data_IF_895251022144
#
_entry.id   IF_895251022144
#
_cell.length_a   1.000
_cell.length_b   1.000
_cell.length_c   1.000
_cell.angle_alpha   90.00
_cell.angle_beta   90.00
_cell.angle_gamma   90.00
#
_symmetry.space_group_name_H-M   'P 1'
#
loop_
_entity.id
_entity.type
_entity.pdbx_description
1 polymer ?
#
# COMPACT_ATOMS: atom_id res chain seq x y z
N UNK A 1 45.13 -27.56 -12.50
CA UNK A 1 43.97 -26.90 -12.48
C UNK A 1 43.98 -25.48 -12.77
N UNK A 2 44.59 -24.50 -12.41
CA UNK A 2 44.81 -22.98 -13.26
C UNK A 2 45.35 -23.23 -14.60
N UNK A 3 45.68 -24.40 -15.21
CA UNK A 3 45.68 -24.67 -17.24
C UNK A 3 44.26 -24.82 -17.13
N UNK A 4 44.08 -25.45 -16.54
CA UNK A 4 42.44 -26.14 -17.33
C UNK A 4 41.57 -24.92 -17.15
N UNK A 5 41.60 -23.89 -16.24
CA UNK A 5 40.21 -22.56 -15.72
C UNK A 5 41.26 -21.73 -16.82
N UNK A 6 41.95 -21.79 -17.62
CA UNK A 6 42.71 -20.12 -18.84
C UNK A 6 43.20 -19.02 -17.67
N UNK A 7 43.25 -19.39 -16.07
CA UNK A 7 43.93 -18.35 -15.28
C UNK A 7 45.91 -18.75 -14.51
N UNK A 8 45.86 -17.41 -14.46
CA UNK A 8 47.30 -17.62 -13.73
C UNK A 8 47.26 -18.02 -12.83
N UNK A 9 48.47 -19.15 -12.26
CA UNK A 9 48.83 -20.17 -11.19
C UNK A 9 48.94 -19.33 -10.08
N UNK A 10 49.24 -17.74 -10.27
CA UNK A 10 49.52 -17.10 -8.78
C UNK A 10 48.18 -16.28 -8.93
N UNK A 11 46.99 -16.07 -9.57
CA UNK A 11 45.80 -15.67 -9.40
C UNK A 11 44.82 -16.42 -8.68
N UNK A 12 45.39 -18.05 -9.32
CA UNK A 12 44.36 -19.25 -8.88
C UNK A 12 44.68 -19.66 -7.31
N UNK A 13 46.38 -19.30 -6.86
CA UNK A 13 46.61 -19.57 -5.72
C UNK A 13 45.88 -18.26 -4.60
N UNK A 14 46.13 -17.33 -5.17
CA UNK A 14 45.59 -15.88 -4.61
C UNK A 14 44.40 -16.17 -4.17
N UNK A 15 43.55 -16.80 -4.93
CA UNK A 15 41.95 -17.09 -4.94
C UNK A 15 41.65 -18.24 -3.79
N UNK A 16 42.14 -19.83 -4.21
CA UNK A 16 42.04 -20.49 -2.76
C UNK A 16 42.74 -19.92 -1.63
N UNK A 17 43.90 -19.06 -1.19
CA UNK A 17 44.09 -18.69 -0.02
C UNK A 17 43.25 -17.81 0.37
N UNK A 18 42.43 -16.85 -0.74
CA UNK A 18 41.27 -15.77 -0.03
C UNK A 18 40.28 -16.62 0.30
N UNK A 19 39.78 -17.71 -0.26
CA UNK A 19 38.32 -18.85 -0.07
C UNK A 19 38.79 -19.30 1.16
N UNK A 20 39.70 -19.90 1.95
CA UNK A 20 40.30 -20.54 3.02
C UNK A 20 40.65 -19.61 4.22
N UNK A 21 40.69 -18.63 3.46
CA UNK A 21 40.87 -17.67 4.58
C UNK A 21 39.66 -17.39 5.85
N UNK A 22 39.27 -17.51 6.89
CA UNK A 22 38.38 -16.94 7.63
C UNK A 22 37.96 -15.93 7.38
N UNK A 23 36.62 -15.43 7.50
CA UNK A 23 35.76 -14.38 7.12
C UNK A 23 36.27 -13.19 7.75
N UNK A 24 36.23 -12.01 6.84
CA UNK A 24 36.76 -10.61 7.66
C UNK A 24 35.37 -10.04 8.10
N UNK A 25 35.51 -9.42 9.25
CA UNK A 25 34.76 -8.47 10.22
C UNK A 25 33.35 -8.11 9.22
N UNK A 26 33.96 -7.12 7.75
CA UNK A 26 33.13 -6.77 6.73
C UNK A 26 32.59 -8.18 6.07
N UNK A 27 32.95 -8.92 5.52
CA UNK A 27 32.11 -9.87 4.94
C UNK A 27 31.10 -10.59 6.35
N UNK A 28 31.44 -11.13 7.52
CA UNK A 28 30.55 -11.26 8.77
C UNK A 28 29.43 -10.52 8.82
N UNK A 29 29.72 -9.15 8.74
CA UNK A 29 28.11 -7.99 9.11
C UNK A 29 27.37 -8.28 7.49
N UNK A 30 28.35 -8.21 5.81
CA UNK A 30 27.59 -8.84 4.98
C UNK A 30 26.26 -9.39 5.00
N UNK A 31 27.08 -11.53 5.51
CA UNK A 31 25.78 -12.06 5.80
C UNK A 31 24.79 -11.78 6.88
N UNK A 32 25.08 -11.28 7.76
CA UNK A 32 23.87 -10.54 8.61
C UNK A 32 23.13 -10.16 8.03
N UNK A 33 23.66 -8.70 7.07
CA UNK A 33 22.77 -7.93 6.43
C UNK A 33 21.80 -8.56 5.59
N UNK A 34 22.33 -9.47 4.49
CA UNK A 34 21.88 -10.53 3.57
C UNK A 34 20.28 -11.15 4.64
N UNK A 35 21.24 -11.72 5.54
CA UNK A 35 20.22 -12.32 6.34
C UNK A 35 18.19 -11.50 6.77
N UNK A 36 19.20 -10.18 6.57
CA UNK A 36 18.05 -9.34 7.14
C UNK A 36 17.20 -9.09 6.19
N UNK A 37 17.94 -8.53 5.17
CA UNK A 37 17.19 -8.61 3.54
C UNK A 37 16.65 -9.62 3.31
N UNK A 38 16.91 -10.60 3.34
CA UNK A 38 15.78 -12.17 3.04
C UNK A 38 14.83 -11.29 4.00
N UNK A 39 14.85 -11.82 5.19
CA UNK A 39 13.68 -11.32 5.68
C UNK A 39 12.93 -10.59 5.40
N UNK A 40 12.83 -9.15 5.33
CA UNK A 40 12.60 -8.03 5.10
C UNK A 40 11.83 -7.99 3.17
N UNK A 41 12.55 -8.94 2.79
CA UNK A 41 11.69 -9.14 1.69
C UNK A 41 10.62 -10.00 1.36
N UNK A 42 11.02 -11.35 2.25
CA UNK A 42 9.44 -12.12 2.39
C UNK A 42 8.58 -11.52 3.32
N UNK A 43 9.09 -10.71 3.70
CA UNK A 43 7.78 -10.41 4.67
C UNK A 43 6.79 -9.37 3.68
N UNK A 44 7.61 -8.65 2.70
CA UNK A 44 7.04 -7.58 1.76
C UNK A 44 6.47 -8.25 0.25
N UNK A 45 6.70 -9.45 0.39
CA UNK A 45 5.89 -10.56 -0.32
C UNK A 45 7.13 -10.14 -1.55
N UNK A 46 8.28 -9.91 -1.55
CA UNK A 46 9.05 -9.60 -2.86
C UNK A 46 8.53 -8.27 -3.67
N UNK A 47 8.14 -7.61 -2.80
CA UNK A 47 7.18 -5.99 -3.75
C UNK A 47 8.61 -5.02 -2.93
N UNK A 48 9.58 -5.08 -2.08
CA UNK A 48 10.23 -4.01 -1.79
C UNK A 48 11.61 -4.13 -2.78
N UNK A 49 11.62 -2.91 -3.08
CA UNK A 49 13.56 -2.83 -3.93
C UNK A 49 14.56 -2.34 -2.46
N UNK A 50 15.18 -1.97 -3.03
CA UNK A 50 16.33 -1.95 -2.05
C UNK A 50 16.28 -0.44 -1.08
N UNK A 51 15.70 0.51 -1.79
CA UNK A 51 15.59 1.17 -1.13
C UNK A 51 14.78 1.52 0.22
N UNK A 52 13.46 1.18 -0.09
CA UNK A 52 12.73 0.63 1.01
C UNK A 52 13.07 -0.22 2.10
N UNK A 53 14.37 -1.52 1.53
CA UNK A 53 14.58 -2.26 2.43
C UNK A 53 15.91 -1.60 3.20
N UNK A 54 16.32 -0.62 2.50
CA UNK A 54 17.69 0.21 3.32
C UNK A 54 16.91 1.16 4.38
N UNK A 55 15.75 1.60 4.10
CA UNK A 55 15.28 2.40 4.94
C UNK A 55 14.36 1.72 6.42
N UNK A 56 14.06 0.08 6.42
CA UNK A 56 14.02 -0.72 7.10
C UNK A 56 15.18 -0.60 8.12
N UNK A 57 16.20 -1.22 7.74
CA UNK A 57 17.57 -1.38 7.88
C UNK A 57 18.46 -0.14 8.74
N UNK A 58 18.08 0.73 8.45
CA UNK A 58 18.35 1.76 9.03
C UNK A 58 17.67 2.05 10.21
N UNK A 59 16.07 1.90 10.51
CA UNK A 59 15.73 2.01 11.35
C UNK A 59 15.72 0.87 12.77
N UNK A 60 16.45 -0.35 11.66
CA UNK A 60 17.29 -1.06 12.97
C UNK A 60 18.19 -0.99 13.59
N UNK A 61 19.11 -0.68 12.86
CA UNK A 61 20.63 -0.12 13.09
C UNK A 61 21.16 0.90 13.26
N UNK A 62 22.21 1.33 14.11
CA UNK A 62 22.37 2.49 14.90
C UNK A 62 23.38 2.86 14.20
N UNK A 63 23.93 2.20 13.29
CA UNK A 63 25.06 2.92 11.83
C UNK A 63 24.08 2.81 10.54
N UNK A 64 24.39 3.93 9.66
CA UNK A 64 23.46 3.91 8.52
C UNK A 64 24.21 2.68 7.76
N UNK A 65 23.09 2.23 6.64
CA UNK A 65 23.78 1.01 5.89
C UNK A 65 23.48 2.01 4.45
N UNK A 66 24.67 1.94 3.65
CA UNK A 66 24.68 3.12 2.44
C UNK A 66 23.48 1.82 1.35
N UNK A 67 23.15 2.49 0.68
CA UNK A 67 21.88 1.51 0.00
C UNK A 67 22.61 0.96 -0.83
N UNK A 68 23.46 1.53 -1.85
CA UNK A 68 24.03 0.57 -2.45
C UNK A 68 25.00 -0.68 -2.27
N UNK A 69 25.13 -0.66 -0.64
CA UNK A 69 25.37 -1.71 -0.38
C UNK A 69 24.39 -3.43 -0.07
N UNK A 70 23.28 -2.60 -0.14
CA UNK A 70 21.91 -3.09 0.00
C UNK A 70 21.76 -3.68 -1.33
N UNK A 71 21.54 -3.19 -2.52
CA UNK A 71 21.85 -3.24 -3.70
C UNK A 71 22.04 -4.42 -4.66
N UNK A 72 24.09 -4.25 -4.19
CA UNK A 72 24.52 -5.53 -4.32
C UNK A 72 24.26 -6.60 -3.72
N UNK A 73 23.85 -6.02 -2.57
CA UNK A 73 23.98 -7.88 -2.00
C UNK A 73 21.99 -8.33 -2.70
N UNK A 74 21.44 -7.55 -2.79
CA UNK A 74 20.03 -8.16 -3.45
C UNK A 74 20.40 -8.39 -5.06
N UNK A 75 21.46 -7.60 -5.76
CA UNK A 75 21.64 -7.97 -7.18
C UNK A 75 22.49 -9.79 -7.14
N UNK A 76 23.45 -9.70 -5.87
CA UNK A 76 24.36 -11.33 -5.51
C UNK A 76 23.26 -11.94 -5.38
N UNK A 77 22.30 -11.81 -5.10
CA UNK A 77 21.32 -12.99 -4.09
C UNK A 77 19.83 -13.06 -5.43
N UNK A 78 20.00 -12.43 -6.72
CA UNK A 78 19.17 -12.34 -7.39
C UNK A 78 17.40 -11.75 -6.91
N UNK A 79 17.78 -10.80 -5.93
CA UNK A 79 16.28 -10.31 -5.34
C UNK A 79 16.02 -9.22 -6.43
N UNK A 80 14.79 -9.71 -6.81
CA UNK A 80 14.44 -8.15 -7.47
C UNK A 80 12.91 -7.97 -7.34
N UNK A 81 12.24 -6.46 -7.28
CA UNK A 81 11.63 -6.17 -6.87
C UNK A 81 9.85 -6.62 -7.80
N UNK A 82 8.82 -6.96 -7.38
CA UNK A 82 7.60 -7.14 -8.60
C UNK A 82 7.28 -6.00 -9.12
N UNK A 83 7.37 -6.19 -10.29
CA UNK A 83 6.67 -4.95 -11.23
C UNK A 83 5.55 -4.94 -11.11
N UNK A 84 5.29 -3.24 -10.81
CA UNK A 84 3.47 -3.06 -10.92
C UNK A 84 2.91 -3.44 -12.08
N UNK A 85 1.96 -4.29 -12.03
CA UNK A 85 1.24 -4.21 -13.26
C UNK A 85 0.22 -2.98 -13.69
N UNK A 86 -0.19 -2.55 -14.55
CA UNK A 86 -1.37 -1.61 -14.56
C UNK A 86 -2.64 -2.23 -14.62
N UNK A 87 -3.29 -1.64 -13.56
CA UNK A 87 -4.92 -1.79 -13.88
C UNK A 87 -5.75 -1.28 -14.33
N UNK A 88 -6.48 -1.51 -15.79
CA UNK A 88 -7.96 -0.59 -16.00
C UNK A 88 -8.76 0.03 -14.55
N UNK A 89 -8.69 0.66 -14.49
CA UNK A 89 -10.63 0.93 -13.21
C UNK A 89 -11.65 1.33 -14.89
N UNK A 90 -12.68 0.62 -14.02
CA UNK A 90 -14.21 0.46 -14.67
C UNK A 90 -14.86 1.04 -14.10
N UNK A 91 -15.54 2.39 -14.28
CA UNK A 91 -17.01 3.01 -13.37
C UNK A 91 -17.68 3.72 -14.22
N UNK A 92 -18.91 2.71 -13.83
CA UNK A 92 -19.97 3.13 -14.81
C UNK A 92 -20.35 4.34 -14.34
N UNK A 93 -20.69 5.36 -14.89
CA UNK A 93 -21.04 6.57 -14.46
C UNK A 93 -22.45 7.50 -15.22
N UNK A 94 -23.33 6.58 -15.63
CA UNK A 94 -23.87 7.48 -16.34
C UNK A 94 -25.65 7.02 -16.25
N UNK A 95 -25.93 7.98 -14.77
CA UNK A 95 -27.19 7.83 -14.63
C UNK A 95 -27.75 9.26 -14.37
N UNK A 96 -28.87 9.28 -13.75
CA UNK A 96 -29.54 10.54 -13.69
C UNK A 96 -29.65 11.12 -11.77
N UNK A 97 -28.91 10.33 -10.83
CA UNK A 97 -28.97 10.71 -9.72
C UNK A 97 -28.21 11.98 -9.50
N UNK A 98 -28.96 12.81 -8.13
CA UNK A 98 -27.89 13.60 -7.94
C UNK A 98 -26.86 13.85 -7.16
N UNK A 99 -26.28 14.84 -7.64
CA UNK A 99 -25.01 14.93 -7.97
C UNK A 99 -24.33 15.88 -6.84
N UNK A 100 -23.28 15.21 -6.13
CA UNK A 100 -22.52 16.44 -4.90
C UNK A 100 -21.69 17.40 -5.76
N UNK A 101 -21.00 18.59 -5.39
CA UNK A 101 -20.01 19.28 -5.67
C UNK A 101 -18.83 19.01 -5.49
N UNK A 102 -17.86 18.62 -6.48
CA UNK A 102 -16.56 18.58 -6.40
C UNK A 102 -15.90 19.73 -5.24
N UNK A 103 -15.61 19.21 -4.13
CA UNK A 103 -15.09 20.38 -2.97
C UNK A 103 -13.61 20.11 -2.85
N UNK A 104 -13.00 18.41 -3.52
CA UNK A 104 -11.85 18.44 -3.52
C UNK A 104 -10.78 19.51 -4.55
N UNK A 105 -11.52 19.39 -5.37
CA UNK A 105 -10.49 19.54 -7.18
C UNK A 105 -9.17 19.49 -7.18
N UNK A 106 -9.20 18.21 -7.10
CA UNK A 106 -8.02 17.44 -7.15
C UNK A 106 -6.73 18.02 -5.46
N UNK A 107 -7.01 18.84 -4.72
CA UNK A 107 -6.25 19.28 -3.62
C UNK A 107 -6.23 17.88 -3.15
N UNK A 108 -5.31 17.19 -3.14
CA UNK A 108 -5.23 15.79 -2.19
C UNK A 108 -4.50 16.12 -1.04
N UNK A 109 -4.17 17.14 -0.78
CA UNK A 109 -3.53 17.36 0.66
C UNK A 109 -4.66 17.92 1.72
N UNK A 110 -4.00 17.15 2.96
CA UNK A 110 -4.79 17.33 4.25
C UNK A 110 -3.57 17.55 4.84
N UNK A 111 -4.25 18.99 5.74
CA UNK A 111 -3.04 19.67 6.98
C UNK A 111 -3.33 18.86 8.29
N UNK A 112 -4.45 18.61 8.57
CA UNK A 112 -4.87 17.17 9.77
C UNK A 112 -5.56 15.99 9.47
N UNK A 113 -4.76 14.99 10.39
CA UNK A 113 -6.04 13.96 10.12
C UNK A 113 -7.59 14.13 10.42
N UNK A 114 -8.39 12.96 9.84
CA UNK A 114 -9.77 13.21 9.86
C UNK A 114 -10.95 14.21 8.92
N UNK A 115 -9.52 15.12 8.28
CA UNK A 115 -9.91 16.19 7.32
C UNK A 115 -10.94 15.93 6.07
N UNK A 116 -10.33 14.85 5.35
CA UNK A 116 -10.25 15.10 3.66
C UNK A 116 -10.53 13.56 3.97
N UNK A 117 -11.35 12.79 3.13
CA UNK A 117 -11.38 11.30 3.20
C UNK A 117 -11.49 10.71 1.73
N UNK A 118 -11.38 10.29 0.55
CA UNK A 118 -11.65 9.56 -0.26
C UNK A 118 -12.21 7.82 -0.05
N UNK A 119 -12.82 7.97 -0.62
CA UNK A 119 -14.27 6.82 -0.47
C UNK A 119 -13.99 5.82 -1.98
N UNK A 120 -13.82 5.00 -2.64
CA UNK A 120 -13.68 4.19 -3.76
C UNK A 120 -14.08 2.32 -3.22
N UNK A 121 -14.15 1.41 -4.92
CA UNK A 121 -14.59 0.75 -4.33
C UNK A 121 -13.55 -0.25 -5.30
N UNK A 122 -13.44 -1.38 -5.41
CA UNK A 122 -12.44 -2.07 -6.22
C UNK A 122 -13.07 -3.86 -6.00
N UNK A 123 -13.13 -4.65 -7.36
CA UNK A 123 -13.14 -5.90 -7.13
C UNK A 123 -12.38 -6.70 -7.45
N UNK A 124 -12.31 -7.95 -6.77
CA UNK A 124 -11.10 -8.75 -6.87
C UNK A 124 -11.91 -10.40 -7.43
N UNK A 125 -11.37 -10.99 -8.40
CA UNK A 125 -12.19 -12.41 -8.92
C UNK A 125 -11.57 -13.55 -8.37
N UNK A 126 -12.43 -14.68 -7.86
CA UNK A 126 -11.97 -15.29 -6.87
C UNK A 126 -12.76 -16.64 -8.03
N UNK A 127 -12.67 -18.02 -7.58
CA UNK A 127 -12.83 -19.39 -8.19
C UNK A 127 -14.40 -19.53 -7.90
N UNK A 128 -15.03 -18.63 -7.01
CA UNK A 128 -15.84 -18.48 -5.83
C UNK A 128 -16.88 -17.33 -6.53
N UNK A 129 -16.40 -16.32 -7.50
CA UNK A 129 -17.10 -15.59 -8.16
C UNK A 129 -16.27 -14.17 -7.75
N UNK A 130 -17.06 -13.16 -7.75
CA UNK A 130 -16.18 -11.64 -7.41
C UNK A 130 -16.19 -11.02 -5.81
N UNK A 131 -15.48 -10.88 -5.46
CA UNK A 131 -15.35 -10.16 -3.99
C UNK A 131 -15.29 -8.44 -4.60
N UNK A 132 -16.05 -7.61 -3.37
CA UNK A 132 -16.29 -6.26 -3.95
C UNK A 132 -16.11 -5.84 -2.65
N UNK A 133 -14.85 -5.20 -2.77
CA UNK A 133 -14.09 -3.92 -1.26
C UNK A 133 -14.30 -2.82 -1.90
N UNK A 134 -15.12 -2.34 -0.73
CA UNK A 134 -15.26 -0.55 -0.54
C UNK A 134 -14.08 -0.09 0.80
N UNK A 135 -13.43 0.41 0.48
CA UNK A 135 -12.71 1.38 1.24
C UNK A 135 -12.21 3.19 1.62
N UNK A 136 -12.10 3.55 2.73
CA UNK A 136 -12.05 4.91 2.66
C UNK A 136 -10.33 5.27 3.18
N UNK A 137 -10.00 6.32 2.58
CA UNK A 137 -8.69 6.65 2.53
C UNK A 137 -8.68 8.28 3.67
N UNK A 138 -8.29 7.77 4.74
CA UNK A 138 -7.83 9.61 5.19
C UNK A 138 -6.61 10.20 4.21
N UNK A 139 -6.61 11.41 3.57
CA UNK A 139 -5.34 12.11 3.21
C UNK A 139 -4.51 12.79 3.67
N UNK A 140 -4.63 12.48 4.99
CA UNK A 140 -3.71 12.57 5.98
C UNK A 140 -2.93 11.18 6.60
N UNK A 141 -1.60 11.44 5.83
CA UNK A 141 -0.81 10.39 5.64
C UNK A 141 -1.17 9.26 4.56
N UNK A 142 -1.85 8.86 3.81
CA UNK A 142 -2.78 8.04 2.79
C UNK A 142 -3.39 6.57 3.96
N UNK A 143 -3.82 6.85 5.12
CA UNK A 143 -4.13 6.25 6.28
C UNK A 143 -5.41 5.42 5.87
N UNK A 144 -5.86 4.53 5.68
CA UNK A 144 -6.89 3.36 5.79
C UNK A 144 -7.53 3.68 7.34
N UNK A 145 -9.32 4.09 6.61
CA UNK A 145 -9.47 4.03 8.17
C UNK A 145 -11.40 3.39 8.18
N UNK A 146 -11.74 3.15 6.68
CA UNK A 146 -12.72 1.99 6.75
C UNK A 146 -12.62 1.33 5.35
N UNK A 147 -13.38 -0.07 6.06
CA UNK A 147 -13.60 -1.04 5.20
C UNK A 147 -14.50 -1.88 4.91
N UNK A 148 -15.77 -2.22 3.92
CA UNK A 148 -16.27 -3.32 3.50
C UNK A 148 -16.00 -4.25 2.75
N UNK A 149 -16.80 -5.55 2.68
CA UNK A 149 -16.36 -6.78 1.78
C UNK A 149 -17.40 -7.42 1.75
N UNK A 150 -18.55 -7.37 0.05
CA UNK A 150 -19.18 -8.19 -0.32
C UNK A 150 -19.02 -8.99 -1.37
N UNK A 151 -19.96 -9.72 -1.77
CA UNK A 151 -20.43 -10.34 -2.70
C UNK A 151 -21.36 -9.74 -3.83
N UNK A 152 -21.57 -8.71 -3.45
CA UNK A 152 -22.50 -7.69 -4.10
C UNK A 152 -22.08 -6.15 -4.04
N UNK A 153 -21.83 -5.40 -5.45
CA UNK A 153 -21.49 -3.74 -5.41
C UNK A 153 -22.68 -3.40 -5.74
N UNK A 154 -23.20 -3.24 -4.00
CA UNK A 154 -24.27 -2.18 -3.86
C UNK A 154 -23.87 -0.86 -2.46
N UNK A 155 -25.07 -0.12 -2.88
CA UNK A 155 -25.40 1.34 -1.54
C UNK A 155 -24.85 0.57 0.02
N UNK A 156 -25.21 -0.89 0.08
CA UNK A 156 -25.06 -1.40 1.42
C UNK A 156 -23.75 -1.43 1.77
N UNK A 157 -22.76 -1.89 0.94
CA UNK A 157 -21.01 -2.03 0.33
C UNK A 157 -20.63 -0.45 1.03
N UNK A 158 -20.77 0.56 0.56
CA UNK A 158 -20.07 1.67 1.09
C UNK A 158 -20.74 2.24 2.14
N UNK A 159 -21.90 2.08 2.60
CA UNK A 159 -22.22 2.57 3.79
C UNK A 159 -21.93 0.92 4.85
N UNK A 160 -21.50 0.10 4.57
CA UNK A 160 -20.85 -0.83 5.98
C UNK A 160 -19.52 -0.04 5.71
N UNK A 161 -18.34 -0.02 5.19
CA UNK A 161 -17.24 1.16 4.97
C UNK A 161 -17.21 1.97 5.97
N UNK A 162 -18.26 2.90 5.48
CA UNK A 162 -18.52 4.43 6.18
C UNK A 162 -18.35 3.76 8.15
N UNK A 163 -19.89 2.79 8.08
CA UNK A 163 -19.96 2.28 9.44
C UNK A 163 -18.54 1.91 10.35
N UNK A 164 -18.12 1.22 9.48
CA UNK A 164 -16.21 0.61 10.05
C UNK A 164 -15.35 1.67 10.54
N UNK A 165 -15.57 3.14 9.44
CA UNK A 165 -14.74 3.90 9.76
C UNK A 165 -15.33 4.75 11.16
N UNK A 166 -16.25 4.78 11.24
CA UNK A 166 -16.68 5.99 12.52
C UNK A 166 -16.82 4.85 13.47
N UNK A 167 -16.65 3.57 13.53
CA UNK A 167 -16.81 2.47 14.92
C UNK A 167 -15.41 2.69 14.68
N UNK A 168 -14.60 2.65 14.28
CA UNK A 168 -12.38 3.31 14.89
C UNK A 168 -12.44 4.84 15.38
N UNK A 169 -13.72 5.17 15.16
CA UNK A 169 -13.58 6.93 15.65
C UNK A 169 -12.62 7.68 14.96
N UNK A 170 -12.74 7.13 13.42
CA UNK A 170 -12.09 8.27 12.37
C UNK A 170 -12.71 8.85 12.02
N UNK A 171 -12.71 10.59 11.66
CA UNK A 171 -13.72 11.26 10.98
C UNK A 171 -14.52 12.42 11.68
N UNK A 172 -14.45 13.25 11.51
CA UNK A 172 -15.07 14.50 12.63
C UNK A 172 -15.66 15.50 11.83
N UNK A 173 -17.10 15.81 12.55
CA UNK A 173 -17.70 17.08 12.07
C UNK A 173 -16.91 17.81 11.00
N UNK A 174 -17.66 18.29 9.84
CA UNK A 174 -17.03 19.08 8.32
C UNK A 174 -16.31 18.58 7.79
N UNK A 175 -15.52 17.03 8.40
CA UNK A 175 -14.72 16.06 6.93
C UNK A 175 -15.45 15.90 5.76
N UNK A 176 -14.54 16.71 5.05
CA UNK A 176 -15.21 15.82 3.78
C UNK A 176 -14.71 14.65 2.88
N UNK A 177 -16.07 13.51 2.65
CA UNK A 177 -15.94 12.39 2.00
C UNK A 177 -15.91 13.05 0.58
N UNK A 178 -14.84 12.22 -0.48
CA UNK A 178 -14.96 12.55 -1.80
C UNK A 178 -15.21 10.95 -2.55
N UNK A 179 -15.81 11.09 -3.42
CA UNK A 179 -16.05 9.63 -4.36
C UNK A 179 -16.01 10.08 -5.31
N UNK A 180 -16.08 8.62 -6.35
CA UNK A 180 -16.73 8.88 -7.92
C UNK A 180 -18.22 9.12 -7.68
N UNK A 181 -18.57 9.04 -8.98
CA UNK A 181 -19.96 9.07 -9.06
C UNK A 181 -21.09 7.90 -9.51
N UNK A 182 -20.17 6.42 -8.88
CA UNK A 182 -20.88 5.45 -9.15
C UNK A 182 -22.37 5.55 -8.48
N UNK A 183 -23.30 4.64 -8.72
CA UNK A 183 -24.76 4.56 -8.37
C UNK A 183 -24.75 4.57 -6.46
N UNK A 184 -23.53 3.68 -6.28
CA UNK A 184 -23.79 3.21 -5.08
C UNK A 184 -23.42 4.06 -3.91
N UNK A 185 -22.22 5.39 -4.71
CA UNK A 185 -22.10 6.73 -3.70
C UNK A 185 -23.34 8.02 -3.64
N UNK A 186 -24.07 8.03 -5.05
CA UNK A 186 -25.35 8.80 -5.65
C UNK A 186 -26.33 8.30 -5.14
N UNK A 187 -26.64 7.45 -4.35
CA UNK A 187 -27.71 6.96 -3.19
C UNK A 187 -28.10 7.43 -2.44
N UNK A 188 -29.20 8.00 -1.96
CA UNK A 188 -30.11 8.58 -1.16
C UNK A 188 -29.41 8.18 0.13
N UNK A 189 -29.76 7.24 0.59
CA UNK A 189 -28.99 6.65 2.17
C UNK A 189 -27.93 6.71 2.23
N UNK A 190 -27.03 6.45 1.20
CA UNK A 190 -25.43 7.09 1.55
C UNK A 190 -25.14 8.14 2.26
N UNK A 191 -26.07 9.42 1.97
CA UNK A 191 -25.35 10.81 1.27
C UNK A 191 -26.29 11.34 2.63
N UNK A 192 -27.55 10.72 3.08
CA UNK A 192 -28.54 11.08 4.55
C UNK A 192 -27.31 10.50 5.47
N UNK A 193 -26.13 9.32 5.60
CA UNK A 193 -25.48 8.60 6.13
C UNK A 193 -24.61 9.40 6.46
N UNK A 194 -23.88 10.19 5.52
CA UNK A 194 -22.66 10.96 5.41
C UNK A 194 -23.36 12.09 6.41
N UNK A 195 -24.39 13.11 5.71
CA UNK A 195 -25.20 14.07 6.57
C UNK A 195 -25.21 14.15 8.05
N UNK A 196 -26.27 12.44 8.44
CA UNK A 196 -25.95 12.33 9.57
C UNK A 196 -24.90 12.43 10.59
N UNK A 197 -23.71 12.08 9.87
CA UNK A 197 -22.53 12.32 11.01
C UNK A 197 -21.81 13.93 10.70
N UNK A 198 -22.61 14.51 9.81
CA UNK A 198 -21.58 15.93 10.12
C UNK A 198 -20.91 15.85 8.45
N UNK A 199 -20.81 15.25 8.11
CA UNK A 199 -19.75 15.24 6.85
C UNK A 199 -20.02 15.66 5.75
N UNK A 200 -19.07 16.23 4.93
CA UNK A 200 -19.48 17.09 3.56
C UNK A 200 -19.13 15.81 2.74
N UNK A 201 -20.49 16.04 1.80
CA UNK A 201 -19.96 14.77 0.29
C UNK A 201 -19.75 15.89 -0.49
N UNK A 202 -18.77 14.83 -1.34
CA UNK A 202 -18.31 15.58 -2.50
C UNK A 202 -18.27 14.35 -3.71
N UNK A 203 -18.16 14.65 -5.05
CA UNK A 203 -17.95 13.94 -6.03
C UNK A 203 -17.15 14.32 -6.78
N UNK A 204 -16.62 13.33 -7.45
CA UNK A 204 -15.43 13.63 -9.00
C UNK A 204 -16.65 13.85 -9.88
N UNK A 205 -15.77 15.07 -11.21
CA UNK A 205 -16.24 15.12 -12.34
C UNK A 205 -16.61 14.54 -13.51
N UNK A 206 -17.66 14.08 -14.40
CA UNK A 206 -18.32 13.15 -14.91
C UNK A 206 -16.67 12.84 -15.82
N UNK A 207 -16.51 11.44 -15.83
CA UNK A 207 -15.79 10.76 -16.38
C UNK A 207 -13.95 11.46 -16.28
N UNK A 208 -13.54 11.80 -14.97
CA UNK A 208 -12.66 12.44 -14.44
C UNK A 208 -11.66 11.55 -13.77
N UNK A 209 -10.95 10.54 -14.01
CA UNK A 209 -10.81 9.21 -12.97
C UNK A 209 -9.49 10.30 -12.15
N UNK A 210 -8.95 11.41 -12.62
CA UNK A 210 -7.49 12.01 -12.03
C UNK A 210 -8.34 12.07 -10.58
N UNK A 211 -9.56 12.77 -10.35
CA UNK A 211 -10.29 13.33 -9.23
C UNK A 211 -10.10 11.87 -7.70
N UNK A 212 -9.86 11.08 -8.45
CA UNK A 212 -9.91 9.65 -7.16
C UNK A 212 -8.68 9.08 -7.12
N UNK A 213 -7.07 9.61 -7.76
CA UNK A 213 -5.91 9.42 -7.86
C UNK A 213 -5.21 8.63 -6.70
N UNK A 214 -5.31 9.06 -5.60
CA UNK A 214 -4.79 8.08 -4.46
C UNK A 214 -5.34 6.69 -4.12
N UNK A 215 -6.69 7.21 -4.36
CA UNK A 215 -7.74 5.67 -3.95
C UNK A 215 -7.62 4.67 -4.75
N UNK A 216 -6.87 4.84 -6.24
CA UNK A 216 -6.35 4.41 -7.49
C UNK A 216 -4.65 3.68 -7.16
N UNK A 217 -4.14 4.55 -7.05
CA UNK A 217 -3.26 4.60 -6.55
C UNK A 217 -2.51 3.04 -5.46
N UNK A 218 -3.93 3.52 -4.16
CA UNK A 218 -4.07 2.64 -2.90
C UNK A 218 -4.42 1.22 -3.25
N UNK A 219 -5.32 1.08 -4.42
CA UNK A 219 -5.58 -0.15 -4.83
C UNK A 219 -4.83 -0.78 -5.66
N UNK A 220 -4.07 -0.51 -6.23
CA UNK A 220 -2.93 -1.01 -7.56
C UNK A 220 -1.63 -1.07 -6.39
N UNK A 221 -1.46 -1.07 -5.36
CA UNK A 221 -0.49 -1.23 -4.88
C UNK A 221 -1.23 -2.50 -3.80
N UNK A 222 -2.02 -2.36 -3.37
CA UNK A 222 -2.85 -3.75 -2.89
C UNK A 222 -2.38 -5.09 -3.76
N UNK A 223 -2.62 -4.80 -5.28
CA UNK A 223 -3.42 -5.82 -6.20
C UNK A 223 -2.35 -6.22 -6.56
N UNK A 224 -0.95 -5.42 -6.62
CA UNK A 224 1.05 -5.55 -7.09
C UNK A 224 1.49 -5.99 -6.24
N UNK A 225 1.51 -5.62 -5.03
CA UNK A 225 2.25 -5.68 -4.33
C UNK A 225 1.82 -6.78 -3.00
N UNK A 226 1.02 -7.17 -2.95
CA UNK A 226 0.29 -8.20 -2.12
C UNK A 226 -0.91 -9.45 -2.46
N UNK A 227 -1.41 -9.08 -3.00
CA UNK A 227 -2.60 -9.76 -3.56
C UNK A 227 -2.31 -11.03 -4.67
N UNK A 228 -2.62 -11.78 -4.18
CA UNK A 228 -2.24 -13.31 -5.49
C UNK A 228 -3.08 -13.22 -6.78
N UNK A 229 -2.49 -13.83 -7.70
CA UNK A 229 -2.63 -13.49 -9.03
C UNK A 229 -4.28 -14.17 -9.17
N UNK A 230 -4.33 -15.56 -8.46
CA UNK A 230 -5.96 -15.87 -8.67
C UNK A 230 -5.88 -16.38 -6.57
N UNK A 231 -7.18 -16.62 -6.65
CA UNK A 231 -7.83 -16.96 -5.57
C UNK A 231 -9.25 -18.10 -5.78
N UNK A 232 -8.80 -19.59 -5.16
CA UNK A 232 -10.08 -20.45 -5.23
C UNK A 232 -11.32 -20.01 -4.40
N UNK A 233 -10.80 -19.21 -3.15
CA UNK A 233 -12.39 -18.86 -2.18
C UNK A 233 -12.09 -17.43 -2.35
N UNK A 234 -13.73 -16.85 -1.89
CA UNK A 234 -13.81 -15.57 -1.35
C UNK A 234 -13.11 -15.23 -0.30
N UNK A 235 -13.08 -16.38 1.24
CA UNK A 235 -12.30 -16.08 2.20
C UNK A 235 -11.14 -15.83 2.14
N UNK A 236 -10.31 -16.45 1.33
CA UNK A 236 -8.66 -16.62 0.86
C UNK A 236 -8.56 -14.81 0.24
N UNK A 237 -9.27 -14.62 -0.31
CA UNK A 237 -9.11 -13.32 -0.85
C UNK A 237 -9.95 -12.22 -0.24
N UNK A 238 -10.72 -12.18 0.90
CA UNK A 238 -10.93 -11.13 2.35
C UNK A 238 -9.67 -11.13 3.26
N UNK A 239 -8.89 -12.45 3.79
CA UNK A 239 -8.02 -12.59 4.93
C UNK A 239 -7.07 -11.80 4.20
N UNK A 240 -6.73 -12.05 2.68
CA UNK A 240 -5.40 -10.94 2.15
C UNK A 240 -5.76 -9.31 2.13
N UNK A 241 -7.07 -9.09 1.93
CA UNK A 241 -7.68 -7.56 1.86
C UNK A 241 -6.78 -7.33 3.56
N UNK A 242 -7.38 -7.89 4.22
CA UNK A 242 -7.99 -7.47 5.48
C UNK A 242 -6.31 -7.22 5.94
N UNK A 243 -5.35 -8.25 5.76
CA UNK A 243 -4.31 -8.28 6.09
C UNK A 243 -3.17 -6.92 5.66
N UNK A 244 -3.88 -6.90 4.29
CA UNK A 244 -3.11 -5.78 3.82
C UNK A 244 -3.90 -4.36 4.56
N UNK A 245 -4.43 -4.39 4.35
CA UNK A 245 -4.89 -2.73 4.83
C UNK A 245 -5.04 -2.51 6.11
N UNK A 246 -5.31 -3.58 7.29
CA UNK A 246 -4.93 -3.31 8.57
C UNK A 246 -3.67 -3.53 9.51
N UNK A 247 -2.83 -4.62 8.35
CA UNK A 247 -1.31 -4.74 9.05
C UNK A 247 -0.63 -4.55 8.27
N UNK A 248 -0.27 -4.77 6.62
CA UNK A 248 0.97 -4.35 5.98
C UNK A 248 1.00 -3.05 5.82
N UNK A 249 0.04 -2.40 5.00
CA UNK A 249 0.24 -1.10 4.56
C UNK A 249 0.28 0.04 5.39
N UNK A 250 -0.46 0.13 6.40
CA UNK A 250 -0.07 1.04 7.44
C UNK A 250 0.64 1.34 8.30
N UNK A 251 0.89 -0.60 9.18
CA UNK A 251 2.22 -0.68 10.30
C UNK A 251 3.61 -0.75 9.13
N UNK A 252 3.57 -1.86 8.53
CA UNK A 252 4.51 -2.30 7.96
C UNK A 252 5.42 -1.39 6.87
N UNK A 253 4.93 -0.42 5.79
CA UNK A 253 4.56 -0.52 4.39
C UNK A 253 5.42 1.25 4.64
N UNK A 254 7.10 1.29 4.31
CA UNK A 254 7.52 2.80 4.11
C UNK A 254 6.66 3.69 2.98
N UNK A 255 6.67 4.29 3.23
CA UNK A 255 6.33 5.64 1.89
C UNK A 255 6.94 6.61 1.81
N UNK A 256 7.76 6.81 0.49
CA UNK A 256 9.00 7.49 0.38
C UNK A 256 8.59 8.92 0.86
N UNK A 257 7.54 9.73 0.14
CA UNK A 257 6.63 10.70 0.26
C UNK A 257 6.57 11.27 1.72
N UNK A 258 6.26 10.22 3.07
CA UNK A 258 6.50 10.56 4.11
C UNK A 258 7.90 10.39 4.95
N UNK A 259 9.28 10.33 4.25
CA UNK A 259 10.16 10.09 5.33
C UNK A 259 10.44 8.95 4.77
N UNK A 260 9.69 7.82 4.61
CA UNK A 260 9.96 6.39 4.71
C UNK A 260 9.28 6.10 6.28
N UNK A 261 8.54 6.68 6.80
CA UNK A 261 7.56 6.69 7.57
C UNK A 261 6.36 5.71 7.36
N UNK A 262 5.55 5.07 8.12
CA UNK A 262 4.93 4.02 7.71
C UNK A 262 3.73 5.25 7.76
N UNK A 263 2.55 4.87 7.22
CA UNK A 263 0.82 5.61 7.46
C UNK A 263 0.56 5.90 8.55
N UNK A 264 0.82 5.14 9.52
CA UNK A 264 0.56 5.04 11.11
C UNK A 264 1.42 5.79 11.94
N UNK A 265 2.76 5.74 11.18
CA UNK A 265 3.57 6.44 12.19
C UNK A 265 3.11 7.73 11.50
N UNK A 266 3.18 8.39 10.66
CA UNK A 266 3.07 9.31 10.22
C UNK A 266 1.35 10.14 10.49
N UNK A 267 0.36 9.37 10.80
CA UNK A 267 -0.57 9.75 11.28
C UNK A 267 -0.90 10.22 12.67
N UNK A 268 -0.14 9.26 13.22
CA UNK A 268 -0.15 9.27 14.95
C UNK A 268 0.65 10.51 15.02
N UNK A 269 1.29 10.99 14.05
CA UNK A 269 2.25 12.36 14.61
C UNK A 269 1.41 13.32 14.54
N UNK A 270 0.51 13.68 13.35
CA UNK A 270 -0.62 15.21 13.39
C UNK A 270 -1.62 14.63 14.56
N UNK A 271 -2.11 13.70 15.10
CA UNK A 271 -2.85 13.30 16.24
C UNK A 271 -2.80 13.68 17.41
N UNK A 272 -1.33 13.55 17.57
CA UNK A 272 -0.48 14.19 19.36
C UNK A 272 -0.16 15.77 18.53
N UNK A 273 -0.49 16.48 17.43
CA UNK A 273 -0.16 18.33 17.76
C UNK A 273 -1.61 18.43 17.72
N UNK A 274 -2.54 17.65 17.62
CA UNK A 274 -3.98 17.96 17.67
C UNK A 274 -4.45 18.48 19.31
#
# INVERSE_FOLDING_TARGET
>A
MAKVLGVSESGYFKWCKKNNAPLTEKEQEDIKITEEIFAIYRSSRGSYGSRKITAILNKMHKKPINHKRVERIMQECCLFSKSCKKYICTTDSDHDELIADNLIDRDFTAEEPDSKMLSDTTVITTGQGKLYVAGILDLYGDMPVGIAMSTRNDKKLVMDAFDDMIMRGCGKPGCIIHSDRGSTYCATEYRQLISKHDFLCSMSRKGDCWDNAPMESFWGKMKSEWLSDKYDTIQQAKRDVYEYVWHFYPKERPHETFGYLTPDEFYRQGKNEV
#
